data_IF_443156130190
#
_entry.id   IF_443156130190
#
_cell.length_a   1.000
_cell.length_b   1.000
_cell.length_c   1.000
_cell.angle_alpha   90.00
_cell.angle_beta   90.00
_cell.angle_gamma   90.00
#
_symmetry.space_group_name_H-M   'P 1'
#
loop_
_entity.id
_entity.type
_entity.pdbx_description
1 polymer ?
#
# COMPACT_ATOMS: atom_id res chain seq x y z
N UNK A 1 43.20 -50.66 -11.42
CA UNK A 1 43.20 -49.71 -9.93
C UNK A 1 43.93 -48.41 -9.74
N UNK A 2 43.50 -47.67 -10.16
CA UNK A 2 43.62 -46.23 -10.45
C UNK A 2 42.40 -45.49 -9.58
N UNK A 3 42.64 -45.15 -8.36
CA UNK A 3 41.77 -44.00 -7.94
C UNK A 3 41.94 -42.75 -7.85
N UNK A 4 40.81 -42.22 -8.54
CA UNK A 4 40.27 -41.09 -8.59
C UNK A 4 40.24 -40.06 -6.97
N UNK A 5 40.97 -39.59 -6.56
CA UNK A 5 40.99 -38.66 -5.44
C UNK A 5 40.32 -37.40 -5.93
N UNK A 6 38.71 -37.58 -5.26
CA UNK A 6 38.21 -35.97 -5.53
C UNK A 6 38.87 -35.43 -4.02
N UNK A 7 39.35 -34.41 -4.20
CA UNK A 7 40.02 -33.39 -3.41
C UNK A 7 38.36 -32.44 -3.16
N UNK A 8 37.25 -32.98 -2.99
CA UNK A 8 36.91 -31.61 -2.31
C UNK A 8 36.76 -30.62 -1.37
N UNK A 9 37.59 -29.86 -1.62
CA UNK A 9 38.20 -28.84 -0.96
C UNK A 9 36.86 -27.71 -0.41
N UNK A 10 37.05 -26.90 0.65
CA UNK A 10 35.36 -26.45 0.94
C UNK A 10 35.87 -24.81 0.38
N UNK A 11 34.68 -24.79 -0.46
CA UNK A 11 33.88 -23.63 -1.67
C UNK A 11 33.84 -22.42 -0.72
N UNK A 12 35.25 -21.40 -0.50
CA UNK A 12 34.74 -20.02 0.16
C UNK A 12 33.71 -19.41 -0.90
N UNK A 13 32.60 -19.14 -0.29
CA UNK A 13 31.88 -18.27 -0.27
C UNK A 13 31.86 -16.85 0.09
N UNK A 14 32.23 -16.14 -0.96
CA UNK A 14 32.13 -14.52 -0.78
C UNK A 14 31.13 -13.82 0.12
N UNK A 15 31.32 -13.00 0.91
CA UNK A 15 30.58 -12.33 2.05
C UNK A 15 29.06 -11.52 0.93
N UNK A 16 29.37 -11.16 -0.62
CA UNK A 16 28.17 -10.87 -1.57
C UNK A 16 27.94 -11.80 -1.94
N UNK A 17 27.79 -13.38 -1.61
CA UNK A 17 27.16 -14.52 -2.16
C UNK A 17 26.46 -14.93 -0.90
N UNK A 18 26.74 -14.64 0.07
CA UNK A 18 26.17 -15.30 1.12
C UNK A 18 24.49 -14.18 0.60
N UNK A 19 24.52 -12.68 0.79
CA UNK A 19 23.70 -11.70 1.06
C UNK A 19 22.82 -11.97 -0.38
N UNK A 20 23.42 -12.33 -1.26
CA UNK A 20 23.03 -12.74 -3.24
C UNK A 20 21.70 -13.84 -2.37
N UNK A 21 21.87 -14.71 -1.44
CA UNK A 21 21.28 -15.96 -1.25
C UNK A 21 20.16 -15.87 -0.14
N UNK A 22 20.64 -15.05 0.78
CA UNK A 22 19.49 -14.40 1.72
C UNK A 22 18.51 -13.41 0.91
N UNK A 23 18.86 -12.55 -0.03
CA UNK A 23 17.86 -12.29 -0.69
C UNK A 23 16.94 -12.90 -1.38
N UNK A 24 17.42 -14.01 -2.39
CA UNK A 24 17.09 -15.08 -3.16
C UNK A 24 16.00 -15.84 -1.76
N UNK A 25 16.51 -16.25 -1.04
CA UNK A 25 15.78 -16.66 0.04
C UNK A 25 14.49 -16.09 1.02
N UNK A 26 14.58 -14.85 0.85
CA UNK A 26 13.57 -13.90 1.60
C UNK A 26 12.32 -13.76 0.26
N UNK A 27 13.14 -13.13 -1.07
CA UNK A 27 11.79 -13.54 -1.97
C UNK A 27 10.87 -15.11 -2.36
N UNK A 28 11.70 -15.94 -1.94
CA UNK A 28 11.23 -17.37 -1.87
C UNK A 28 10.25 -17.24 -1.14
N UNK A 29 10.43 -16.83 0.28
CA UNK A 29 9.24 -16.98 1.62
C UNK A 29 8.60 -15.88 0.94
N UNK A 30 8.44 -14.70 0.54
CA UNK A 30 7.76 -14.02 0.50
C UNK A 30 6.57 -14.17 -0.55
N UNK A 31 6.99 -15.07 -1.50
CA UNK A 31 6.29 -15.37 -2.82
C UNK A 31 5.85 -16.70 -3.04
N UNK A 32 6.37 -17.51 -2.71
CA UNK A 32 5.85 -18.70 -2.27
C UNK A 32 4.30 -19.45 -1.79
N UNK A 33 3.90 -19.96 -2.31
CA UNK A 33 2.34 -20.38 -2.38
C UNK A 33 2.12 -21.76 -1.37
N UNK A 34 2.93 -22.86 -1.70
CA UNK A 34 3.13 -24.00 -1.08
C UNK A 34 4.51 -24.46 -0.50
N UNK A 35 4.90 -23.71 0.39
CA UNK A 35 6.37 -23.85 1.58
C UNK A 35 6.08 -25.02 2.31
N UNK A 36 7.46 -25.65 1.03
CA UNK A 36 8.28 -26.92 2.09
C UNK A 36 9.05 -26.27 3.07
N UNK A 37 7.97 -26.79 4.18
CA UNK A 37 8.69 -25.91 5.75
C UNK A 37 9.90 -26.53 6.45
N UNK A 38 10.15 -28.09 6.19
CA UNK A 38 11.13 -28.60 6.70
C UNK A 38 12.81 -27.77 5.71
N UNK A 39 12.43 -27.91 4.47
CA UNK A 39 13.70 -27.36 3.45
C UNK A 39 13.54 -25.92 3.58
N UNK A 40 12.59 -25.36 3.95
CA UNK A 40 12.92 -23.68 4.42
C UNK A 40 13.36 -23.50 5.75
N UNK A 41 13.15 -24.50 6.75
CA UNK A 41 13.73 -24.26 8.30
C UNK A 41 15.56 -24.50 8.20
N UNK A 42 15.88 -25.88 6.83
CA UNK A 42 17.39 -25.79 6.70
C UNK A 42 18.16 -25.10 5.72
N UNK A 43 17.28 -24.18 4.83
CA UNK A 43 17.78 -23.32 4.87
C UNK A 43 18.37 -22.26 5.22
N UNK A 44 17.35 -21.50 6.00
CA UNK A 44 17.22 -20.67 6.95
C UNK A 44 18.60 -21.12 7.87
N UNK A 45 18.56 -21.92 8.45
CA UNK A 45 19.90 -22.10 9.34
C UNK A 45 21.23 -22.57 8.60
N UNK A 46 20.76 -22.86 7.65
CA UNK A 46 22.25 -22.81 6.48
C UNK A 46 22.92 -21.23 6.08
N UNK A 47 22.25 -21.02 6.06
CA UNK A 47 22.01 -18.71 5.98
C UNK A 47 21.86 -18.39 7.21
N UNK A 48 21.90 -18.87 8.54
CA UNK A 48 21.68 -18.23 9.18
C UNK A 48 21.02 -17.01 10.19
N UNK A 49 19.78 -17.43 9.20
CA UNK A 49 18.63 -16.38 9.63
C UNK A 49 17.55 -16.86 10.37
N UNK A 50 17.38 -16.49 11.88
CA UNK A 50 16.54 -16.71 12.73
C UNK A 50 15.37 -16.47 12.11
N UNK A 51 14.51 -17.78 11.50
CA UNK A 51 13.50 -17.69 11.42
C UNK A 51 12.09 -17.38 12.86
N UNK A 52 12.56 -17.74 13.89
CA UNK A 52 11.62 -18.35 14.97
C UNK A 52 11.40 -16.74 15.75
N UNK A 53 11.63 -15.99 15.66
CA UNK A 53 12.09 -14.65 15.77
C UNK A 53 10.74 -13.81 15.16
N UNK A 54 10.00 -13.07 15.47
CA UNK A 54 9.23 -12.00 15.16
C UNK A 54 9.50 -11.07 13.99
N UNK A 55 9.16 -11.17 12.54
CA UNK A 55 9.56 -10.07 11.90
C UNK A 55 8.50 -9.49 11.89
N UNK A 56 8.69 -8.31 11.05
CA UNK A 56 8.06 -7.88 10.08
C UNK A 56 8.20 -7.38 8.80
N UNK A 57 7.15 -7.67 7.82
CA UNK A 57 7.78 -6.82 6.12
C UNK A 57 7.34 -5.42 6.38
N UNK A 58 8.39 -5.23 5.40
CA UNK A 58 7.83 -3.14 4.76
C UNK A 58 8.23 -3.33 3.78
N UNK A 59 7.63 -2.49 3.10
CA UNK A 59 7.32 -2.52 1.58
C UNK A 59 7.34 -1.22 1.38
N UNK A 60 8.25 -0.76 0.28
CA UNK A 60 8.65 0.71 -0.32
C UNK A 60 8.44 0.92 -1.42
N UNK A 61 7.74 2.15 -1.73
CA UNK A 61 7.93 2.45 -3.21
C UNK A 61 7.88 3.93 -3.67
N UNK A 62 8.19 4.04 -4.88
CA UNK A 62 8.43 5.38 -5.77
C UNK A 62 7.08 5.52 -6.36
N UNK A 63 6.29 6.64 -5.73
CA UNK A 63 4.92 7.13 -6.85
C UNK A 63 5.61 8.26 -7.59
N UNK A 64 4.52 9.10 -8.48
CA UNK A 64 5.04 10.33 -8.94
C UNK A 64 5.44 9.89 -10.23
N UNK A 65 5.71 8.49 -10.67
CA UNK A 65 6.62 8.34 -12.03
C UNK A 65 5.89 9.13 -13.49
N UNK A 66 4.68 9.27 -13.46
CA UNK A 66 4.00 9.71 -14.68
C UNK A 66 4.63 11.39 -14.61
N UNK A 67 5.02 12.28 -13.35
CA UNK A 67 5.30 13.42 -13.48
C UNK A 67 6.78 13.67 -14.06
N UNK A 68 7.58 12.87 -14.25
CA UNK A 68 8.82 12.51 -14.65
C UNK A 68 8.28 12.41 -16.52
N UNK A 69 7.92 11.57 -16.63
CA UNK A 69 7.13 11.44 -18.11
C UNK A 69 6.50 12.72 -18.95
N UNK A 70 6.46 13.72 -18.09
CA UNK A 70 5.30 14.76 -19.02
C UNK A 70 6.41 15.44 -19.91
N UNK A 71 5.88 16.21 -20.45
CA UNK A 71 5.86 17.17 -22.04
C UNK A 71 7.01 18.33 -21.68
N UNK A 72 6.57 18.36 -20.21
CA UNK A 72 7.01 19.84 -19.42
C UNK A 72 8.48 19.56 -18.61
N UNK A 73 8.94 18.11 -18.67
CA UNK A 73 9.93 17.81 -17.42
C UNK A 73 11.46 17.73 -18.36
N UNK A 74 12.35 18.58 -17.88
CA UNK A 74 13.31 18.79 -17.97
C UNK A 74 14.98 18.28 -17.71
N UNK A 75 14.78 16.61 -18.26
CA UNK A 75 15.50 15.83 -17.84
C UNK A 75 15.30 14.37 -19.07
N UNK A 76 16.14 13.73 -18.17
CA UNK A 76 15.86 11.75 -18.72
C UNK A 76 15.25 11.65 -17.93
N UNK A 77 13.82 11.14 -17.94
CA UNK A 77 12.89 10.59 -17.09
C UNK A 77 13.75 9.27 -16.55
N UNK A 78 13.76 8.10 -17.17
CA UNK A 78 14.33 7.06 -17.45
C UNK A 78 15.69 7.32 -15.94
N UNK A 79 16.82 8.20 -16.24
CA UNK A 79 17.83 8.53 -15.51
C UNK A 79 17.81 8.83 -13.93
N UNK A 80 16.69 9.68 -13.80
CA UNK A 80 16.93 10.48 -12.86
C UNK A 80 15.87 9.07 -12.07
N UNK A 81 14.90 8.53 -12.77
CA UNK A 81 13.84 7.43 -11.81
C UNK A 81 15.26 6.38 -11.53
N UNK A 82 15.89 5.44 -11.60
CA UNK A 82 17.20 5.02 -11.71
C UNK A 82 17.93 5.50 -10.74
N UNK A 83 18.62 6.60 -11.18
CA UNK A 83 18.89 6.99 -9.68
C UNK A 83 18.78 7.34 -8.72
N UNK A 84 16.90 7.59 -8.75
CA UNK A 84 16.08 7.22 -6.95
C UNK A 84 16.04 6.47 -6.81
N UNK A 85 15.85 5.05 -7.49
CA UNK A 85 16.14 3.65 -7.02
C UNK A 85 17.39 3.46 -6.26
N UNK A 86 18.07 3.71 -7.36
CA UNK A 86 19.66 3.46 -6.65
C UNK A 86 20.04 4.06 -5.58
N UNK A 87 19.82 5.29 -5.28
CA UNK A 87 19.51 5.98 -4.03
C UNK A 87 18.64 5.72 -2.18
N UNK A 88 17.54 5.18 -2.65
CA UNK A 88 16.91 4.40 -2.31
C UNK A 88 17.27 3.36 -1.53
N UNK A 89 17.59 2.40 -2.51
CA UNK A 89 18.44 0.94 -1.95
C UNK A 89 19.71 1.28 -1.40
N UNK A 90 20.63 2.11 -1.82
CA UNK A 90 21.61 2.23 -0.99
C UNK A 90 21.74 3.19 0.38
N UNK A 91 20.41 3.86 0.51
CA UNK A 91 20.05 4.43 1.70
C UNK A 91 19.33 3.35 2.91
N UNK A 92 18.94 2.14 2.16
CA UNK A 92 17.74 1.40 2.77
C UNK A 92 19.25 -0.05 3.67
N UNK A 93 19.92 0.11 2.83
CA UNK A 93 21.29 -0.48 2.96
C UNK A 93 21.94 -0.03 4.07
N UNK A 94 22.34 1.12 4.16
CA UNK A 94 22.84 1.81 5.52
C UNK A 94 22.08 1.74 6.66
N UNK A 95 20.72 1.55 6.41
CA UNK A 95 19.89 1.76 7.61
C UNK A 95 20.00 0.37 8.18
N UNK A 96 20.33 -0.72 7.64
CA UNK A 96 20.15 -2.02 8.03
C UNK A 96 21.49 -2.38 8.58
N UNK A 97 22.35 -2.19 8.74
CA UNK A 97 23.97 -2.67 9.67
C UNK A 97 23.27 -3.40 10.30
N UNK A 98 23.97 -4.94 9.66
CA UNK A 98 23.44 -6.20 10.30
C UNK A 98 22.52 -7.17 10.56
N UNK A 99 21.40 -6.32 9.36
CA UNK A 99 19.88 -7.29 9.24
C UNK A 99 20.16 -7.57 7.57
N UNK A 100 18.92 -8.03 6.92
CA UNK A 100 19.53 -8.57 5.58
C UNK A 100 19.31 -7.42 4.66
N UNK A 101 19.82 -7.64 3.30
CA UNK A 101 19.73 -6.62 2.80
C UNK A 101 18.28 -6.48 2.09
N UNK A 102 18.31 -4.85 1.64
CA UNK A 102 16.94 -4.85 0.66
C UNK A 102 16.47 -5.83 -0.24
N UNK A 103 15.64 -5.96 -0.63
CA UNK A 103 15.07 -6.81 -2.12
C UNK A 103 14.08 -6.08 -2.81
N UNK A 104 14.44 -6.02 -4.21
CA UNK A 104 13.62 -5.44 -5.06
C UNK A 104 12.75 -6.88 -5.68
N UNK A 105 11.40 -6.20 -5.93
CA UNK A 105 10.59 -6.93 -6.29
C UNK A 105 9.65 -6.04 -7.36
N UNK A 106 9.79 -5.72 -8.30
CA UNK A 106 9.13 -5.26 -9.49
C UNK A 106 9.58 -3.14 -9.12
N UNK A 107 8.54 -2.63 -8.84
CA UNK A 107 8.42 -1.66 -8.11
C UNK A 107 8.70 -1.38 -6.25
N UNK A 108 8.54 -2.30 -6.10
CA UNK A 108 8.69 -2.31 -4.48
C UNK A 108 9.82 -3.00 -3.92
N UNK A 109 10.77 -2.16 -2.84
CA UNK A 109 11.60 -2.61 -2.26
C UNK A 109 11.20 -2.95 -0.67
N UNK A 110 11.49 -4.05 -0.34
CA UNK A 110 11.19 -5.05 0.68
C UNK A 110 11.72 -4.78 1.51
N UNK A 111 12.00 -4.87 2.82
CA UNK A 111 12.16 -5.24 4.11
C UNK A 111 11.90 -5.88 4.75
N UNK A 112 12.90 -7.24 5.89
CA UNK A 112 12.64 -7.70 7.00
C UNK A 112 13.25 -6.77 7.97
N UNK A 113 12.37 -6.56 8.92
CA UNK A 113 12.90 -6.32 10.24
C UNK A 113 12.52 -7.09 11.52
N UNK A 114 13.53 -7.36 12.73
CA UNK A 114 12.45 -8.02 13.80
C UNK A 114 11.69 -6.99 14.35
N UNK A 115 10.33 -7.49 15.06
CA UNK A 115 9.84 -6.87 15.34
C UNK A 115 10.31 -5.61 16.99
N UNK A 116 11.13 -6.18 17.19
CA UNK A 116 11.56 -5.36 18.65
C UNK A 116 13.13 -4.36 17.61
N UNK A 117 13.03 -3.92 16.70
CA UNK A 117 13.78 -3.65 15.72
C UNK A 117 13.89 -1.65 16.35
N UNK A 118 14.40 -1.25 15.99
CA UNK A 118 14.59 0.27 16.72
C UNK A 118 14.04 1.19 15.81
N UNK A 119 13.57 0.75 14.38
CA UNK A 119 12.93 0.95 13.51
C UNK A 119 11.64 1.04 13.41
N UNK A 120 11.00 -0.02 14.12
CA UNK A 120 9.49 -0.46 14.53
C UNK A 120 9.29 0.33 15.87
N UNK A 121 10.11 1.22 16.24
CA UNK A 121 9.86 1.59 17.65
C UNK A 121 8.46 2.60 17.26
N UNK A 122 8.06 2.36 18.86
CA UNK A 122 6.16 3.20 18.51
C UNK A 122 5.89 4.89 18.01
N UNK A 123 5.04 4.35 16.71
CA UNK A 123 5.08 5.69 15.82
C UNK A 123 5.74 5.53 14.69
N UNK A 124 6.74 4.89 14.48
CA UNK A 124 7.89 4.45 13.66
C UNK A 124 8.31 5.98 13.19
N UNK A 125 8.94 6.71 14.22
CA UNK A 125 9.20 8.26 13.80
C UNK A 125 10.96 8.02 13.06
N UNK A 126 11.79 6.45 13.10
CA UNK A 126 13.03 6.76 12.41
C UNK A 126 12.72 6.14 11.05
N UNK A 127 11.76 5.63 10.70
CA UNK A 127 11.32 5.24 9.60
C UNK A 127 10.43 6.53 8.55
N UNK A 128 9.75 7.33 9.21
CA UNK A 128 9.43 8.61 8.95
C UNK A 128 10.42 9.36 8.54
N UNK A 129 11.42 9.68 9.27
CA UNK A 129 12.35 10.53 9.33
C UNK A 129 13.05 10.15 8.20
N UNK A 130 13.57 8.65 7.73
CA UNK A 130 14.21 8.09 6.85
C UNK A 130 13.52 8.56 5.42
N UNK A 131 11.87 8.11 5.15
CA UNK A 131 11.10 8.66 4.26
C UNK A 131 10.97 10.19 3.85
N UNK A 132 10.83 11.52 4.89
CA UNK A 132 11.11 12.75 5.20
C UNK A 132 12.80 12.86 4.03
N UNK A 133 14.00 12.29 4.36
CA UNK A 133 15.08 12.74 4.02
C UNK A 133 15.32 12.30 2.77
N UNK A 134 14.74 10.73 2.28
CA UNK A 134 14.69 10.57 0.82
C UNK A 134 14.09 11.56 0.21
N UNK A 135 12.57 11.70 0.39
CA UNK A 135 11.77 12.56 0.00
C UNK A 135 12.44 14.09 -0.73
N UNK A 136 13.32 14.84 0.33
CA UNK A 136 13.84 15.78 -0.43
C UNK A 136 14.97 15.49 -1.11
N UNK A 137 15.39 14.25 -1.61
CA UNK A 137 16.58 14.52 -2.54
C UNK A 137 15.84 13.38 -3.83
N UNK A 138 14.64 12.89 -3.86
CA UNK A 138 14.10 12.28 -5.14
C UNK A 138 12.93 12.84 -5.52
N UNK A 139 12.48 13.93 -5.35
CA UNK A 139 11.94 15.08 -6.12
C UNK A 139 11.71 15.30 -7.40
N UNK A 140 11.02 15.09 -8.10
CA UNK A 140 9.77 15.53 -8.16
C UNK A 140 9.06 13.86 -7.19
N UNK A 141 9.42 12.58 -7.39
CA UNK A 141 9.21 11.13 -6.76
C UNK A 141 8.23 11.72 -5.14
N UNK A 142 7.77 10.95 -4.73
CA UNK A 142 7.38 10.51 -3.13
C UNK A 142 7.50 9.27 -3.11
N UNK A 143 8.24 8.79 -1.92
CA UNK A 143 8.43 7.62 -0.85
C UNK A 143 7.48 7.06 -0.40
N UNK A 144 6.60 6.44 -0.66
CA UNK A 144 5.56 5.62 0.21
C UNK A 144 6.40 4.09 0.85
N UNK A 145 5.45 3.90 2.24
CA UNK A 145 6.00 3.05 3.08
C UNK A 145 4.85 2.08 3.62
N UNK A 146 4.52 0.54 3.51
CA UNK A 146 3.93 -0.01 3.80
C UNK A 146 4.40 -0.89 5.23
N UNK A 147 3.75 -1.65 6.72
CA UNK A 147 4.54 -2.15 7.13
C UNK A 147 2.95 -3.25 7.36
N UNK A 148 4.23 -4.53 7.66
CA UNK A 148 2.89 -5.40 7.72
C UNK A 148 2.63 -5.90 9.63
N UNK A 149 1.42 -6.67 9.88
CA UNK A 149 1.84 -6.84 11.03
C UNK A 149 2.86 -8.36 11.27
N UNK A 150 2.91 -8.63 12.14
CA UNK A 150 4.09 -9.92 12.92
C UNK A 150 3.91 -10.88 12.26
N UNK A 151 4.74 -11.24 11.97
CA UNK A 151 5.51 -12.83 11.41
C UNK A 151 5.93 -13.50 11.55
N UNK A 152 5.36 -14.51 12.93
CA UNK A 152 6.45 -15.58 13.38
C UNK A 152 6.70 -16.81 12.58
N UNK A 153 5.90 -17.16 11.29
CA UNK A 153 6.53 -18.53 11.04
C UNK A 153 6.27 -18.36 9.23
N UNK A 154 7.41 -18.94 8.94
CA UNK A 154 8.06 -19.23 7.62
C UNK A 154 6.36 -19.36 6.89
N UNK A 155 5.26 -20.18 6.65
CA UNK A 155 4.08 -20.06 6.56
C UNK A 155 3.25 -18.53 6.13
N UNK A 156 3.92 -17.79 6.97
CA UNK A 156 2.98 -16.52 7.12
C UNK A 156 3.81 -15.31 6.37
N UNK A 157 5.11 -15.98 5.58
CA UNK A 157 5.44 -14.33 4.95
C UNK A 157 4.76 -13.74 3.89
N UNK A 158 3.85 -14.57 3.24
CA UNK A 158 3.29 -14.27 2.19
C UNK A 158 2.46 -13.50 2.44
N UNK A 159 1.59 -13.70 3.84
CA UNK A 159 0.45 -12.88 4.33
C UNK A 159 0.72 -11.62 4.82
N UNK A 160 2.38 -11.51 5.32
CA UNK A 160 3.27 -10.25 5.58
C UNK A 160 3.26 -9.64 4.44
N UNK A 161 3.67 -10.22 3.32
CA UNK A 161 3.83 -9.18 1.92
C UNK A 161 2.39 -8.54 1.80
N UNK A 162 1.36 -8.97 1.56
CA UNK A 162 0.21 -8.69 1.30
C UNK A 162 0.00 -7.65 2.43
N UNK A 163 -0.01 -8.30 3.79
CA UNK A 163 -0.35 -6.55 4.37
C UNK A 163 0.57 -5.80 4.75
N UNK A 164 1.68 -5.82 4.02
CA UNK A 164 2.79 -4.66 4.01
C UNK A 164 2.22 -3.77 2.99
N UNK A 165 1.91 -4.39 1.87
CA UNK A 165 1.17 -4.20 0.40
C UNK A 165 0.32 -2.96 0.25
N UNK A 166 -0.69 -3.35 1.84
CA UNK A 166 -2.13 -3.54 1.67
C UNK A 166 -1.86 -2.31 2.49
N UNK A 167 -1.52 -1.93 3.18
CA UNK A 167 -0.69 -0.30 3.94
C UNK A 167 -0.22 0.18 3.57
N UNK A 168 1.13 0.03 2.27
CA UNK A 168 1.63 1.00 1.75
C UNK A 168 0.48 1.68 0.65
N UNK A 169 -0.86 0.74 -0.01
CA UNK A 169 -1.40 1.16 -0.74
C UNK A 169 -2.55 2.58 -0.22
N UNK A 170 -2.96 1.75 1.26
CA UNK A 170 -3.62 3.04 2.11
C UNK A 170 -2.60 3.90 2.48
N UNK A 171 -1.40 3.98 2.57
CA UNK A 171 -0.27 5.58 2.72
C UNK A 171 -0.61 5.61 1.42
N UNK A 172 -0.15 5.92 0.61
CA UNK A 172 -0.49 6.27 -1.17
C UNK A 172 -1.86 6.76 -0.89
N UNK A 173 -3.32 6.24 -0.90
CA UNK A 173 -4.43 6.81 -1.21
C UNK A 173 -5.67 7.39 0.02
N UNK A 174 -5.24 6.85 1.07
CA UNK A 174 -5.89 7.52 2.16
C UNK A 174 -4.92 8.54 3.11
N UNK A 175 -3.71 8.37 3.51
CA UNK A 175 -3.05 9.27 4.10
C UNK A 175 -1.89 10.06 3.87
N UNK A 176 -1.77 10.52 2.33
CA UNK A 176 -0.61 11.12 1.25
C UNK A 176 0.07 11.71 2.27
N UNK A 177 0.12 12.53 3.55
CA UNK A 177 0.48 13.74 4.06
C UNK A 177 1.65 12.64 4.99
N UNK A 178 0.98 11.59 5.49
CA UNK A 178 1.91 10.51 6.03
C UNK A 178 2.94 9.62 5.81
N UNK A 179 2.28 9.28 4.29
CA UNK A 179 3.17 8.48 3.56
C UNK A 179 3.88 7.22 3.92
N UNK A 180 3.25 7.24 5.27
CA UNK A 180 3.80 5.68 5.91
C UNK A 180 2.12 5.06 6.72
N UNK A 181 1.93 3.71 6.87
CA UNK A 181 1.08 3.21 7.08
C UNK A 181 1.30 2.07 8.06
N UNK A 182 1.20 1.58 8.83
CA UNK A 182 1.45 0.42 9.80
C UNK A 182 0.26 -0.73 9.38
N UNK A 183 0.20 -1.33 9.13
CA UNK A 183 -0.93 -2.70 8.64
C UNK A 183 -2.13 -2.18 10.23
N UNK A 184 -1.52 -2.44 11.02
CA UNK A 184 -2.11 -2.55 12.66
C UNK A 184 -2.99 -1.67 12.76
N UNK A 185 -2.66 -0.09 12.30
CA UNK A 185 -3.53 1.10 12.49
C UNK A 185 -4.71 1.08 11.15
N UNK A 186 -4.48 0.01 10.21
CA UNK A 186 -5.62 -0.15 9.36
C UNK A 186 -7.39 0.14 9.23
N UNK A 187 -7.33 -0.39 10.72
CA UNK A 187 -8.83 -0.92 11.55
C UNK A 187 -9.57 -1.87 10.30
N UNK A 188 -10.92 -0.84 10.26
CA UNK A 188 -12.26 -1.66 9.32
C UNK A 188 -11.09 -1.81 7.96
N UNK A 189 -9.91 -1.10 7.40
CA UNK A 189 -9.36 -1.60 6.53
C UNK A 189 -9.07 -3.14 6.34
N UNK A 190 -8.42 -3.63 7.14
CA UNK A 190 -7.84 -5.02 7.14
C UNK A 190 -9.06 -5.93 6.53
N UNK A 191 -10.12 -5.44 7.61
CA UNK A 191 -11.54 -6.30 6.64
C UNK A 191 -12.08 -6.36 5.31
N UNK A 192 -11.89 -4.91 4.96
CA UNK A 192 -12.11 -4.54 3.32
C UNK A 192 -10.86 -5.39 2.48
N UNK A 193 -9.72 -5.59 2.98
CA UNK A 193 -8.91 -5.96 1.59
C UNK A 193 -8.58 -7.41 1.88
N UNK A 194 -9.40 -7.50 2.58
CA UNK A 194 -9.50 -9.37 3.19
C UNK A 194 -10.44 -10.03 2.49
N UNK A 195 -11.27 -9.13 1.98
CA UNK A 195 -12.10 -9.73 0.72
C UNK A 195 -11.62 -10.67 -0.34
N UNK A 196 -12.09 -12.00 -0.34
CA UNK A 196 -11.18 -12.36 -1.68
C UNK A 196 -12.10 -11.95 -2.96
N UNK A 197 -12.80 -11.35 -2.80
CA UNK A 197 -13.80 -10.87 -4.08
C UNK A 197 -13.80 -9.66 -4.49
N UNK A 198 -12.35 -8.38 -5.33
CA UNK A 198 -13.08 -7.43 -5.32
C UNK A 198 -14.67 -6.89 -6.12
N UNK A 199 -15.14 -7.97 -6.80
CA UNK A 199 -16.26 -7.46 -7.33
C UNK A 199 -17.42 -7.50 -6.39
N UNK A 200 -17.39 -7.87 -5.30
CA UNK A 200 -18.24 -7.94 -4.21
C UNK A 200 -17.97 -6.09 -3.21
N UNK A 201 -16.52 -5.98 -3.07
CA UNK A 201 -16.60 -4.53 -2.87
C UNK A 201 -17.11 -3.27 -4.26
N UNK A 202 -17.15 -3.59 -4.98
CA UNK A 202 -17.22 -2.67 -6.34
C UNK A 202 -18.81 -2.69 -5.89
N UNK A 203 -19.53 -3.82 -5.89
CA UNK A 203 -21.27 -4.08 -6.33
C UNK A 203 -21.14 -2.86 -4.88
N UNK A 204 -20.75 -3.33 -3.58
CA UNK A 204 -21.68 -2.68 -2.58
C UNK A 204 -20.63 -0.93 -2.97
N UNK A 205 -19.92 -0.47 -2.97
CA UNK A 205 -19.46 1.00 -3.55
C UNK A 205 -20.16 1.11 -4.58
N UNK A 206 -20.70 0.51 -5.48
CA UNK A 206 -21.75 1.14 -6.84
C UNK A 206 -22.96 1.30 -5.88
N UNK A 207 -23.28 0.49 -5.03
CA UNK A 207 -25.23 0.44 -4.52
C UNK A 207 -25.00 1.46 -3.80
N UNK A 208 -23.99 2.56 -2.70
CA UNK A 208 -23.98 2.77 -1.87
C UNK A 208 -23.56 4.10 -2.61
N UNK A 209 -22.95 4.46 -3.61
CA UNK A 209 -22.51 5.71 -4.02
C UNK A 209 -23.18 5.90 -5.54
N UNK A 210 -23.28 5.07 -6.20
CA UNK A 210 -23.58 4.97 -8.05
C UNK A 210 -24.72 5.74 -7.98
N UNK A 211 -25.56 5.82 -7.33
CA UNK A 211 -26.43 6.74 -7.48
C UNK A 211 -26.30 8.52 -7.30
N UNK A 212 -25.04 8.69 -6.76
CA UNK A 212 -24.73 9.75 -6.54
C UNK A 212 -24.16 10.20 -7.45
N UNK A 213 -23.45 9.11 -8.79
CA UNK A 213 -22.79 10.32 -9.83
C UNK A 213 -23.85 10.50 -10.66
N UNK A 214 -23.51 12.08 -10.75
CA UNK A 214 -23.83 12.74 -12.10
C UNK A 214 -23.72 12.72 -13.37
N UNK A 215 -23.80 11.82 -14.16
CA UNK A 215 -22.51 12.03 -15.54
C UNK A 215 -22.78 13.16 -16.63
N UNK A 216 -23.81 13.66 -16.73
CA UNK A 216 -24.35 14.41 -17.49
C UNK A 216 -23.92 16.53 -16.90
N UNK A 217 -23.20 16.37 -15.47
CA UNK A 217 -22.97 17.34 -14.89
C UNK A 217 -21.26 17.75 -15.41
N UNK A 218 -20.91 18.74 -14.76
CA UNK A 218 -19.35 19.81 -15.08
C UNK A 218 -18.69 19.06 -13.64
N UNK A 219 -19.27 18.47 -12.73
CA UNK A 219 -18.65 17.93 -12.03
C UNK A 219 -19.31 16.50 -11.15
N UNK A 220 -19.29 15.28 -11.80
CA UNK A 220 -20.08 14.03 -12.02
C UNK A 220 -20.16 13.78 -10.88
N UNK A 221 -18.99 13.85 -9.55
CA UNK A 221 -18.88 13.46 -8.58
C UNK A 221 -18.82 14.52 -7.44
N UNK A 222 -19.31 15.21 -7.44
CA UNK A 222 -20.22 16.71 -6.85
C UNK A 222 -20.67 16.10 -5.41
N UNK A 223 -21.41 15.22 -5.27
CA UNK A 223 -22.40 14.92 -4.24
C UNK A 223 -21.46 13.66 -3.61
N UNK A 224 -20.99 12.96 -3.78
CA UNK A 224 -20.08 11.92 -3.56
C UNK A 224 -18.86 12.97 -2.90
N UNK A 225 -18.68 13.85 -3.25
CA UNK A 225 -17.28 14.74 -2.95
C UNK A 225 -18.02 15.67 -0.97
N UNK A 226 -19.33 15.43 -1.58
CA UNK A 226 -20.05 16.45 -0.31
C UNK A 226 -20.34 15.91 0.95
N UNK A 227 -20.78 14.45 0.45
CA UNK A 227 -20.71 13.70 1.08
C UNK A 227 -19.72 13.27 2.32
N UNK A 228 -18.23 12.96 1.35
CA UNK A 228 -17.05 12.50 1.84
C UNK A 228 -16.99 13.87 3.21
N UNK A 229 -16.90 14.71 2.72
CA UNK A 229 -16.46 15.94 3.54
C UNK A 229 -17.38 15.62 4.62
N UNK A 230 -18.87 15.91 4.70
CA UNK A 230 -19.51 15.63 6.21
C UNK A 230 -19.37 14.69 7.44
N UNK A 231 -19.29 13.49 6.10
CA UNK A 231 -18.60 12.31 6.98
C UNK A 231 -17.13 12.42 7.85
N UNK A 232 -16.37 13.20 7.28
CA UNK A 232 -14.81 13.59 7.69
C UNK A 232 -15.24 14.25 8.89
N UNK A 233 -15.68 15.39 8.62
CA UNK A 233 -16.43 16.59 9.73
C UNK A 233 -17.57 15.93 11.11
N UNK A 234 -17.68 14.31 11.16
CA UNK A 234 -18.53 13.80 11.82
C UNK A 234 -19.85 14.65 11.90
N UNK A 235 -20.26 14.65 10.57
CA UNK A 235 -21.58 15.39 10.65
C UNK A 235 -21.75 16.93 10.87
N UNK A 236 -20.64 17.44 11.27
CA UNK A 236 -20.74 18.97 11.56
C UNK A 236 -20.66 20.33 10.04
N UNK A 237 -21.92 20.10 9.34
CA UNK A 237 -22.62 21.13 8.71
C UNK A 237 -21.48 22.57 8.20
N UNK A 238 -21.20 22.80 9.47
CA UNK A 238 -20.54 24.39 10.07
C UNK A 238 -18.86 23.97 8.82
N UNK A 239 -18.97 23.37 9.69
CA UNK A 239 -17.22 22.39 9.31
C UNK A 239 -17.16 21.95 7.56
N UNK A 240 -18.49 21.08 7.66
CA UNK A 240 -18.35 20.68 6.48
C UNK A 240 -18.40 21.83 5.38
N UNK A 241 -19.02 22.69 5.61
CA UNK A 241 -19.44 23.93 4.33
C UNK A 241 -18.02 24.74 3.94
N UNK A 242 -17.26 24.80 5.17
CA UNK A 242 -16.06 25.96 5.85
C UNK A 242 -15.06 24.78 4.65
N UNK A 243 -15.16 23.44 5.06
CA UNK A 243 -14.15 22.89 4.05
C UNK A 243 -14.11 22.81 2.98
N UNK A 244 -15.65 22.97 2.20
CA UNK A 244 -15.87 22.85 0.69
C UNK A 244 -15.80 24.49 0.33
N UNK A 245 -15.90 25.03 0.73
CA UNK A 245 -15.75 26.96 0.89
C UNK A 245 -16.79 26.58 0.25
N UNK A 246 -18.31 26.38 0.29
CA UNK A 246 -19.68 26.93 -0.21
C UNK A 246 -20.46 27.55 1.04
N UNK A 247 -21.67 27.89 1.17
CA UNK A 247 -22.69 28.85 1.73
C UNK A 247 -23.49 27.36 2.38
N UNK A 248 -23.39 27.47 3.55
CA UNK A 248 -24.31 26.66 4.15
C UNK A 248 -25.71 26.33 3.70
N UNK A 249 -26.62 27.17 2.69
CA UNK A 249 -27.68 26.64 2.16
C UNK A 249 -27.82 25.54 1.07
N UNK A 250 -26.44 26.03 0.21
CA UNK A 250 -25.45 25.36 -0.90
C UNK A 250 -25.48 23.54 -0.39
N UNK A 251 -24.61 23.57 0.86
CA UNK A 251 -24.76 22.24 1.45
C UNK A 251 -25.89 21.84 1.91
N UNK A 252 -26.79 22.36 2.51
CA UNK A 252 -28.15 21.65 2.66
C UNK A 252 -28.84 20.87 1.36
N UNK A 253 -29.08 22.10 0.27
CA UNK A 253 -29.77 21.96 -0.95
C UNK A 253 -28.69 19.98 -1.43
N UNK A 254 -27.15 20.42 -1.54
CA UNK A 254 -26.62 18.96 -2.16
C UNK A 254 -27.12 17.96 -0.88
N UNK A 255 -27.51 17.68 0.42
CA UNK A 255 -27.84 17.21 1.23
C UNK A 255 -29.23 16.42 0.64
N UNK A 256 -30.04 16.86 0.71
CA UNK A 256 -31.29 17.06 0.61
C UNK A 256 -31.02 16.04 -0.51
N UNK A 257 -30.58 16.68 -1.47
CA UNK A 257 -30.55 15.96 -3.29
C UNK A 257 -29.33 14.47 -2.59
N UNK A 258 -28.47 14.03 -1.69
CA UNK A 258 -28.10 13.09 -1.81
C UNK A 258 -29.15 11.57 -1.04
N UNK A 259 -29.50 12.28 -0.07
CA UNK A 259 -31.11 11.40 0.74
C UNK A 259 -32.16 11.20 -0.25
N UNK A 260 -32.78 11.79 -1.29
CA UNK A 260 -33.44 11.74 -2.51
C UNK A 260 -32.89 10.27 -3.14
N UNK A 261 -31.31 10.86 -3.73
CA UNK A 261 -30.39 9.77 -4.66
C UNK A 261 -30.43 8.37 -4.19
N UNK A 262 -29.86 8.49 -3.05
CA UNK A 262 -29.89 7.12 -2.00
C UNK A 262 -30.88 6.69 -1.05
N UNK A 263 -31.81 7.01 -0.78
CA UNK A 263 -32.86 6.37 -0.75
C UNK A 263 -32.67 6.40 1.02
N UNK A 264 -31.82 6.69 1.39
CA UNK A 264 -30.88 6.65 2.86
C UNK A 264 -30.91 8.67 3.56
N UNK A 265 -30.80 8.53 4.71
CA UNK A 265 -31.10 10.06 5.60
C UNK A 265 -29.56 9.71 6.54
N UNK A 266 -28.62 10.86 6.31
CA UNK A 266 -27.49 11.33 7.39
C UNK A 266 -28.01 11.03 8.95
N UNK A 267 -28.91 10.87 9.28
CA UNK A 267 -29.70 10.60 10.59
C UNK A 267 -29.21 9.02 10.86
N UNK A 268 -29.58 8.21 10.07
CA UNK A 268 -29.60 6.85 10.11
C UNK A 268 -27.82 6.85 10.52
N UNK A 269 -27.58 5.90 11.57
CA UNK A 269 -26.75 5.16 11.57
C UNK A 269 -25.77 4.37 10.74
N UNK A 270 -26.43 3.61 10.30
CA UNK A 270 -26.17 2.16 9.30
C UNK A 270 -26.29 3.13 7.82
N UNK A 271 -26.65 4.01 7.63
CA UNK A 271 -26.90 4.94 6.05
C UNK A 271 -24.97 5.42 6.26
N UNK A 272 -25.11 5.90 7.58
CA UNK A 272 -23.74 6.77 7.60
C UNK A 272 -22.03 5.84 7.51
N UNK A 273 -23.13 4.42 8.08
CA UNK A 273 -21.84 3.57 8.22
C UNK A 273 -21.09 2.99 6.67
N UNK A 274 -22.39 3.06 5.90
CA UNK A 274 -22.61 1.86 4.70
C UNK A 274 -21.81 3.22 3.80
N UNK A 275 -22.25 4.55 3.72
CA UNK A 275 -21.69 5.58 3.22
C UNK A 275 -19.74 5.75 3.63
N UNK A 276 -19.44 5.86 4.65
CA UNK A 276 -18.48 5.84 5.16
C UNK A 276 -17.29 4.64 4.65
N UNK A 277 -17.99 3.40 4.63
CA UNK A 277 -17.35 1.92 3.95
C UNK A 277 -17.08 1.91 2.43
N UNK A 278 -18.09 2.73 1.66
CA UNK A 278 -17.95 2.30 0.22
C UNK A 278 -17.52 3.70 0.12
N UNK A 279 -17.33 5.07 0.54
CA UNK A 279 -15.80 6.30 0.39
C UNK A 279 -14.43 5.52 0.57
N UNK A 280 -14.36 4.66 1.51
CA UNK A 280 -13.47 4.25 1.91
C UNK A 280 -12.76 3.36 0.62
N UNK A 281 -13.78 2.40 0.18
CA UNK A 281 -13.51 1.56 -1.00
C UNK A 281 -13.27 2.72 -2.65
N UNK A 282 -13.77 3.30 -2.68
CA UNK A 282 -13.99 4.22 -3.50
C UNK A 282 -12.68 5.17 -3.97
N UNK A 283 -11.99 5.49 -2.57
CA UNK A 283 -10.48 5.99 -2.52
C UNK A 283 -9.32 5.17 -2.76
N UNK A 284 -9.89 4.00 -2.19
CA UNK A 284 -8.69 3.12 -2.73
C UNK A 284 -8.69 2.11 -4.11
N UNK A 285 -9.93 2.19 -4.64
CA UNK A 285 -9.90 1.84 -6.27
C UNK A 285 -9.53 3.00 -6.92
N UNK A 286 -9.79 4.67 -6.40
CA UNK A 286 -8.56 5.53 -7.44
C UNK A 286 -6.93 5.52 -7.48
N UNK A 287 -6.43 4.29 -6.64
CA UNK A 287 -5.44 4.50 -6.83
C UNK A 287 -4.70 3.28 -7.88
N UNK A 288 -5.75 2.10 -7.97
CA UNK A 288 -5.36 1.24 -8.83
C UNK A 288 -6.19 1.71 -10.13
N UNK A 289 -6.99 2.66 -10.79
CA UNK A 289 -7.46 3.36 -12.07
C UNK A 289 -6.42 3.58 -12.70
N UNK A 290 -5.12 4.10 -12.42
CA UNK A 290 -4.27 4.66 -13.26
C UNK A 290 -4.01 3.82 -14.60
N UNK A 291 -4.75 2.60 -14.67
CA UNK A 291 -4.42 1.46 -15.66
C UNK A 291 -5.57 1.41 -16.28
N UNK A 292 -7.02 1.46 -15.75
CA UNK A 292 -8.55 1.50 -16.40
C UNK A 292 -9.42 2.29 -15.94
N UNK A 293 -10.21 2.62 -16.92
CA UNK A 293 -11.70 3.81 -16.74
C UNK A 293 -12.25 2.47 -16.12
N UNK A 294 -13.06 3.12 -15.31
CA UNK A 294 -14.57 2.37 -14.52
C UNK A 294 -14.93 1.74 -15.57
N UNK A 295 -15.83 0.44 -15.57
CA UNK A 295 -16.72 0.08 -16.32
C UNK A 295 -17.66 0.12 -16.54
N UNK A 296 -18.71 1.22 -17.43
CA UNK A 296 -19.83 1.31 -17.90
C UNK A 296 -20.54 0.33 -17.68
N UNK A 297 -21.19 -0.42 -17.08
CA UNK A 297 -22.43 -1.42 -17.23
C UNK A 297 -23.24 -0.90 -17.98
N UNK A 298 -23.09 -1.39 -19.24
CA UNK A 298 -24.10 -1.40 -19.87
C UNK A 298 -25.29 -1.82 -19.74
N UNK A 299 -26.21 -1.58 -19.25
CA UNK A 299 -27.53 -1.82 -18.92
C UNK A 299 -28.42 -2.70 -20.43
N UNK A 300 -27.84 -3.70 -20.50
CA UNK A 300 -28.76 -5.05 -21.73
C UNK A 300 -30.30 -4.46 -21.37
N UNK A 301 -30.99 -3.54 -22.09
CA UNK A 301 -32.31 -3.74 -22.17
C UNK A 301 -32.97 -4.71 -23.74
N UNK A 302 -32.88 -5.83 -23.08
CA UNK A 302 -33.58 -6.58 -23.95
C UNK A 302 -35.16 -6.17 -25.19
N UNK A 303 -34.88 -6.22 -26.17
CA UNK A 303 -36.42 -6.25 -26.74
C UNK A 303 -37.41 -7.31 -26.66
#
# INVERSE_FOLDING_TARGET
MTAFHHRNGPHHHTESDRDRWRSDFLLQLLTCDRPDLPFLHQRADYLQWPLDRPHRVTAWRLSGMPSLFSPSYSGCPEAQLHESRRQLQQQLQALMSGELPPVTLGDLCLLMLPTDSPLLSRGHQKLTAFRQAINADIAPLTLFGGISGPVSAAEHYRRGLSEARQALNAAESLRPEKGLCDYTDLGVLQLLTSVSDPALLTCFMHDALGNLVENNRKSPHLLIETLDAVLQENGNLIKAAERLAIHRNTLHQRLQRIEQLSGGTLNDPLFRLNASVALLIWRLSGSQTQGTAMPSVKTTSQE
#
